data_IF_504789245551
#
_entry.id   IF_504789245551
#
_cell.length_a   1.000
_cell.length_b   1.000
_cell.length_c   1.000
_cell.angle_alpha   90.00
_cell.angle_beta   90.00
_cell.angle_gamma   90.00
#
_symmetry.space_group_name_H-M   'P 1'
#
loop_
_entity.id
_entity.type
_entity.pdbx_description
1 polymer ?
#
# COMPACT_ATOMS: atom_id res chain seq x y z
N UNK A 1 -53.59 19.40 4.41
CA UNK A 1 -54.02 19.88 3.07
C UNK A 1 -54.77 19.35 2.28
N UNK A 2 -55.80 19.41 1.97
CA UNK A 2 -56.41 18.35 0.55
C UNK A 2 -56.35 19.20 -0.70
N UNK A 3 -55.76 18.49 -1.43
CA UNK A 3 -56.66 18.99 -3.32
C UNK A 3 -56.07 17.32 -4.02
N UNK A 4 -56.89 16.65 -4.29
CA UNK A 4 -58.00 16.53 -5.27
C UNK A 4 -58.23 17.34 -6.56
N UNK A 5 -58.06 16.59 -7.59
CA UNK A 5 -59.08 16.15 -8.76
C UNK A 5 -58.47 15.81 -9.80
N UNK A 6 -58.59 13.84 -10.00
CA UNK A 6 -60.31 13.33 -11.06
C UNK A 6 -59.69 13.63 -12.13
N UNK A 7 -59.43 12.58 -13.45
CA UNK A 7 -60.63 12.14 -13.62
C UNK A 7 -60.56 10.72 -14.67
N UNK A 8 -61.28 9.89 -14.83
CA UNK A 8 -61.88 9.05 -15.66
C UNK A 8 -61.02 8.43 -16.93
N UNK A 9 -60.80 7.46 -17.43
CA UNK A 9 -62.69 6.24 -17.68
C UNK A 9 -61.40 5.24 -18.46
N UNK A 10 -61.88 3.89 -18.04
CA UNK A 10 -62.94 3.15 -18.68
C UNK A 10 -62.43 2.06 -19.77
N UNK A 11 -62.84 0.72 -20.09
CA UNK A 11 -62.79 0.02 -18.92
C UNK A 11 -63.09 -1.29 -20.42
N UNK A 12 -62.93 -2.69 -19.36
CA UNK A 12 -62.76 -3.53 -19.75
C UNK A 12 -62.58 -4.84 -21.12
N UNK A 13 -62.31 -5.97 -20.92
CA UNK A 13 -63.29 -7.51 -20.66
C UNK A 13 -62.22 -8.14 -20.98
N UNK A 14 -62.68 -9.06 -20.16
CA UNK A 14 -62.58 -10.22 -19.12
C UNK A 14 -62.69 -11.51 -20.11
N UNK A 15 -61.89 -12.49 -20.08
CA UNK A 15 -62.39 -13.80 -19.08
C UNK A 15 -61.98 -15.11 -19.48
N UNK A 16 -60.97 -15.70 -18.82
CA UNK A 16 -61.46 -17.31 -18.82
C UNK A 16 -60.55 -18.06 -17.88
N UNK A 17 -60.76 -18.36 -16.87
CA UNK A 17 -61.19 -19.24 -16.66
C UNK A 17 -60.19 -20.57 -15.92
N UNK A 18 -60.75 -21.32 -14.86
CA UNK A 18 -59.57 -21.96 -13.90
C UNK A 18 -59.14 -23.74 -14.60
N UNK A 19 -58.16 -23.90 -13.75
CA UNK A 19 -57.66 -25.24 -13.41
C UNK A 19 -58.66 -26.32 -13.41
N UNK A 20 -57.90 -27.68 -13.09
CA UNK A 20 -56.67 -28.07 -12.36
C UNK A 20 -56.15 -29.00 -12.93
N UNK A 21 -54.97 -29.54 -12.63
CA UNK A 21 -54.30 -30.92 -12.24
C UNK A 21 -53.10 -31.56 -13.39
N UNK A 22 -52.05 -31.39 -12.37
CA UNK A 22 -50.52 -32.64 -12.51
C UNK A 22 -50.23 -33.22 -13.79
N UNK A 23 -48.55 -32.97 -13.86
CA UNK A 23 -47.43 -32.79 -12.98
C UNK A 23 -46.37 -33.35 -13.59
N UNK A 24 -45.37 -32.97 -13.49
CA UNK A 24 -44.28 -32.09 -13.13
C UNK A 24 -42.96 -31.83 -14.50
N UNK A 25 -42.27 -31.15 -14.40
CA UNK A 25 -40.96 -30.51 -15.06
C UNK A 25 -40.35 -28.99 -14.05
N UNK A 26 -38.81 -29.72 -14.66
CA UNK A 26 -38.20 -28.49 -13.24
C UNK A 26 -37.65 -27.03 -14.25
N UNK A 27 -38.29 -26.08 -13.08
CA UNK A 27 -36.89 -24.99 -13.39
C UNK A 27 -37.68 -23.86 -12.09
N UNK A 28 -36.56 -24.24 -11.36
CA UNK A 28 -36.30 -23.28 -10.36
C UNK A 28 -35.50 -21.77 -11.01
N UNK A 29 -36.53 -20.62 -10.60
CA UNK A 29 -36.20 -19.55 -10.52
C UNK A 29 -35.22 -19.20 -9.94
N UNK A 30 -33.82 -18.45 -10.12
CA UNK A 30 -33.33 -17.63 -9.71
C UNK A 30 -33.10 -16.05 -9.84
N UNK A 31 -33.98 -15.75 -9.42
CA UNK A 31 -33.75 -13.99 -9.03
C UNK A 31 -32.68 -12.78 -9.28
N UNK A 32 -33.22 -12.49 -10.32
CA UNK A 32 -32.26 -11.23 -11.00
C UNK A 32 -32.05 -9.83 -9.81
N UNK A 33 -31.01 -10.29 -8.75
CA UNK A 33 -30.18 -8.97 -8.63
C UNK A 33 -29.27 -8.60 -9.46
N UNK A 34 -29.52 -7.32 -9.65
CA UNK A 34 -28.75 -6.26 -10.50
C UNK A 34 -27.56 -6.61 -9.60
N UNK A 35 -26.30 -5.96 -9.42
CA UNK A 35 -25.47 -5.57 -9.24
C UNK A 35 -24.63 -5.09 -10.44
N UNK A 36 -24.49 -3.94 -10.51
CA UNK A 36 -23.66 -3.44 -11.53
C UNK A 36 -22.06 -3.00 -11.13
N UNK A 37 -21.41 -4.58 -11.57
CA UNK A 37 -20.10 -4.01 -11.61
C UNK A 37 -18.99 -4.01 -12.60
N UNK A 38 -18.57 -2.62 -13.16
CA UNK A 38 -17.96 -2.31 -13.92
C UNK A 38 -16.88 -3.12 -14.26
N UNK A 39 -17.17 -4.06 -14.96
CA UNK A 39 -15.90 -4.72 -15.65
C UNK A 39 -15.63 -3.90 -16.98
N UNK A 40 -14.93 -2.60 -16.82
CA UNK A 40 -14.12 -2.27 -17.94
C UNK A 40 -13.47 -3.14 -18.58
N UNK A 41 -13.98 -3.87 -20.18
CA UNK A 41 -13.58 -4.21 -20.91
C UNK A 41 -12.67 -3.66 -21.57
N UNK A 42 -11.01 -4.60 -21.13
CA UNK A 42 -9.60 -4.14 -21.89
C UNK A 42 -9.68 -4.67 -22.95
N UNK A 43 -10.56 -3.53 -24.41
CA UNK A 43 -9.52 -3.75 -25.69
C UNK A 43 -8.58 -4.02 -26.08
N UNK A 44 -8.75 -5.45 -26.37
CA UNK A 44 -7.16 -6.01 -26.44
C UNK A 44 -6.21 -5.25 -27.69
N UNK A 45 -5.67 -4.38 -27.62
CA UNK A 45 -5.29 -3.63 -28.88
C UNK A 45 -3.98 -4.59 -29.40
N UNK A 46 -4.01 -4.92 -30.90
CA UNK A 46 -3.06 -5.65 -31.50
C UNK A 46 -1.94 -4.87 -32.41
N UNK A 47 -0.90 -5.16 -32.80
CA UNK A 47 0.01 -4.99 -33.54
C UNK A 47 0.25 -5.77 -34.78
N UNK A 48 0.72 -5.80 -35.83
CA UNK A 48 1.35 -6.53 -36.82
C UNK A 48 2.74 -6.16 -36.99
N UNK A 49 3.69 -7.02 -36.18
CA UNK A 49 5.07 -6.70 -36.08
C UNK A 49 5.67 -6.44 -37.26
N UNK A 50 6.07 -5.35 -37.61
CA UNK A 50 7.19 -5.09 -38.90
C UNK A 50 8.57 -5.66 -39.00
N UNK A 51 9.56 -5.04 -39.18
CA UNK A 51 10.94 -5.45 -39.60
C UNK A 51 11.81 -5.12 -38.64
N UNK A 52 11.35 -3.82 -38.29
CA UNK A 52 11.88 -2.96 -37.36
C UNK A 52 11.71 -3.30 -35.96
N UNK A 53 10.41 -3.98 -35.72
CA UNK A 53 9.92 -4.31 -34.36
C UNK A 53 10.60 -5.77 -34.34
N UNK A 54 10.63 -6.65 -35.26
CA UNK A 54 11.53 -7.99 -34.88
C UNK A 54 13.00 -7.21 -34.15
N UNK A 55 13.43 -6.16 -35.18
CA UNK A 55 15.08 -6.07 -35.07
C UNK A 55 15.32 -5.67 -33.24
N UNK A 56 14.44 -4.69 -32.75
CA UNK A 56 14.42 -4.90 -31.29
C UNK A 56 14.54 -5.78 -30.21
N UNK A 57 13.27 -7.05 -30.59
CA UNK A 57 12.79 -8.36 -29.96
C UNK A 57 14.43 -8.78 -30.31
N UNK A 58 15.08 -8.98 -31.39
CA UNK A 58 16.18 -9.40 -31.38
C UNK A 58 17.48 -8.95 -30.58
N UNK A 59 17.49 -7.54 -30.60
CA UNK A 59 18.86 -6.85 -29.59
C UNK A 59 18.29 -7.00 -28.43
N UNK A 60 16.85 -6.76 -27.74
CA UNK A 60 16.60 -7.42 -26.35
C UNK A 60 16.89 -8.77 -26.03
N UNK A 61 16.82 -10.01 -26.47
CA UNK A 61 17.67 -11.44 -27.02
C UNK A 61 18.82 -11.52 -26.67
N UNK A 62 19.61 -10.29 -27.45
CA UNK A 62 20.93 -10.64 -27.41
C UNK A 62 21.55 -9.57 -26.40
N UNK A 63 20.77 -8.52 -25.20
CA UNK A 63 21.12 -7.75 -24.25
C UNK A 63 21.62 -6.88 -24.51
N UNK A 64 21.56 -6.34 -26.08
CA UNK A 64 21.71 -5.24 -26.08
C UNK A 64 20.58 -4.12 -26.04
N UNK A 65 20.32 -3.89 -24.35
CA UNK A 65 19.39 -2.88 -23.90
C UNK A 65 19.64 -1.27 -24.38
N UNK A 66 20.73 -0.90 -23.84
CA UNK A 66 21.10 0.50 -24.17
C UNK A 66 21.06 1.18 -26.09
N UNK A 67 21.48 0.01 -26.84
CA UNK A 67 20.78 0.61 -27.91
C UNK A 67 19.67 0.75 -27.87
N UNK A 68 18.76 -0.47 -27.71
CA UNK A 68 17.34 -0.33 -28.01
C UNK A 68 16.65 0.85 -27.13
N UNK A 69 16.65 1.22 -25.74
CA UNK A 69 16.71 2.47 -24.73
C UNK A 69 17.21 3.75 -25.96
N UNK A 70 17.99 3.70 -25.87
CA UNK A 70 18.62 5.15 -27.09
C UNK A 70 17.68 5.02 -28.45
N UNK A 71 17.56 4.20 -29.08
CA UNK A 71 16.49 4.31 -30.68
C UNK A 71 15.30 4.48 -30.07
N UNK A 72 14.66 4.25 -28.87
CA UNK A 72 13.20 3.94 -28.49
C UNK A 72 12.87 5.26 -26.99
N UNK A 73 13.51 5.90 -27.09
CA UNK A 73 13.38 7.35 -25.78
C UNK A 73 12.62 7.74 -26.31
N UNK A 74 12.77 8.27 -27.52
CA UNK A 74 12.13 9.74 -27.93
C UNK A 74 10.59 9.25 -28.96
N UNK A 75 10.70 7.85 -29.32
CA UNK A 75 9.66 7.77 -30.09
C UNK A 75 8.09 8.12 -29.46
N UNK A 76 7.30 8.70 -30.20
CA UNK A 76 6.13 8.98 -29.96
C UNK A 76 5.14 7.84 -29.85
N UNK A 77 5.08 6.89 -31.06
CA UNK A 77 4.36 5.58 -31.12
C UNK A 77 4.27 4.90 -29.78
N UNK A 78 3.07 4.94 -29.83
CA UNK A 78 3.09 3.87 -28.54
C UNK A 78 3.56 2.70 -28.65
N UNK A 79 3.17 1.86 -29.89
CA UNK A 79 3.44 0.32 -29.74
C UNK A 79 5.30 0.22 -29.87
N UNK A 80 6.17 1.11 -30.32
CA UNK A 80 7.44 1.20 -30.30
C UNK A 80 7.90 1.62 -29.18
N UNK A 81 7.35 2.67 -28.39
CA UNK A 81 7.62 2.48 -26.88
C UNK A 81 7.30 1.85 -25.87
N UNK A 82 7.07 0.46 -25.91
CA UNK A 82 7.27 -0.58 -24.81
C UNK A 82 8.55 -1.17 -24.91
N UNK A 83 8.97 -1.26 -26.23
CA UNK A 83 10.39 -1.97 -26.53
C UNK A 83 11.72 -0.88 -25.55
N UNK A 84 11.19 0.73 -25.33
CA UNK A 84 12.12 1.40 -23.94
C UNK A 84 11.70 1.04 -22.95
N UNK A 85 10.96 0.40 -22.41
CA UNK A 85 10.07 -0.02 -20.88
C UNK A 85 10.91 -1.52 -20.77
N UNK A 86 10.60 -2.26 -21.80
CA UNK A 86 10.88 -3.24 -21.90
C UNK A 86 12.08 -3.68 -22.11
N UNK A 87 13.41 -3.16 -22.66
CA UNK A 87 14.51 -2.94 -22.40
C UNK A 87 15.40 -2.29 -21.32
N UNK A 88 14.37 -1.46 -20.52
CA UNK A 88 14.89 -0.69 -19.34
C UNK A 88 14.93 -2.00 -18.50
N UNK A 89 13.43 -2.49 -18.23
CA UNK A 89 13.75 -3.55 -17.63
C UNK A 89 14.52 -4.92 -17.36
N UNK A 90 14.84 -5.23 -18.53
CA UNK A 90 15.66 -5.99 -18.46
C UNK A 90 17.01 -5.62 -18.33
N UNK A 91 17.50 -4.38 -18.97
CA UNK A 91 18.67 -3.50 -18.40
C UNK A 91 18.88 -3.47 -16.98
N UNK A 92 17.73 -3.30 -16.25
CA UNK A 92 17.89 -3.54 -14.60
C UNK A 92 17.94 -4.48 -14.42
N UNK A 93 16.90 -5.82 -14.82
CA UNK A 93 17.24 -7.26 -14.38
C UNK A 93 18.67 -7.66 -14.32
N UNK A 94 19.54 -7.34 -15.16
CA UNK A 94 20.75 -7.90 -15.66
C UNK A 94 22.02 -7.30 -14.58
N UNK A 95 21.84 -5.83 -14.56
CA UNK A 95 22.25 -5.51 -13.47
C UNK A 95 22.23 -5.76 -12.12
N UNK A 96 21.57 -6.43 -11.67
CA UNK A 96 20.54 -7.11 -10.27
C UNK A 96 20.97 -8.26 -10.26
N UNK A 97 21.36 -9.33 -11.38
CA UNK A 97 22.10 -10.56 -11.44
C UNK A 97 23.16 -10.67 -11.26
N UNK A 98 24.46 -9.64 -11.63
CA UNK A 98 25.60 -8.78 -11.69
C UNK A 98 25.93 -8.75 -10.24
N UNK A 99 24.91 -7.98 -9.88
CA UNK A 99 25.07 -7.41 -8.38
C UNK A 99 25.04 -8.72 -6.98
N UNK A 100 24.10 -9.27 -7.94
CA UNK A 100 22.87 -9.99 -6.67
C UNK A 100 22.17 -9.51 -5.61
N UNK A 101 22.18 -8.49 -5.73
CA UNK A 101 21.27 -7.28 -4.99
C UNK A 101 20.33 -6.29 -5.31
N UNK A 102 18.93 -7.44 -5.54
CA UNK A 102 17.35 -6.65 -6.14
C UNK A 102 17.19 -5.96 -4.47
N UNK A 103 16.63 -4.90 -4.66
CA UNK A 103 16.43 -4.01 -3.26
C UNK A 103 14.28 -4.21 -3.56
N UNK A 104 13.72 -3.43 -3.00
CA UNK A 104 12.06 -3.14 -2.90
C UNK A 104 12.19 -2.05 -3.94
N UNK A 105 12.92 -1.26 -4.07
CA UNK A 105 12.96 0.06 -4.93
C UNK A 105 13.14 -0.66 -6.43
N UNK A 106 14.16 -1.41 -6.56
CA UNK A 106 14.40 -2.21 -7.97
C UNK A 106 13.53 -2.40 -8.89
N UNK A 107 12.89 -3.67 -7.65
CA UNK A 107 11.51 -4.94 -7.87
C UNK A 107 10.03 -3.54 -8.51
N UNK A 108 10.36 -2.29 -8.20
CA UNK A 108 9.08 -1.50 -7.79
C UNK A 108 9.25 -0.81 -8.47
N UNK A 109 10.76 -0.56 -8.92
CA UNK A 109 10.90 0.13 -10.69
C UNK A 109 10.62 -0.44 -12.19
N UNK A 110 11.06 -1.65 -12.01
CA UNK A 110 10.95 -2.46 -12.86
C UNK A 110 9.17 -3.01 -12.85
N UNK A 111 8.26 -2.94 -11.74
CA UNK A 111 6.57 -2.81 -12.06
C UNK A 111 6.42 -2.12 -12.60
N UNK A 112 7.09 -0.72 -12.09
CA UNK A 112 6.42 0.51 -12.83
C UNK A 112 6.42 0.60 -14.37
N UNK A 113 7.92 0.22 -14.75
CA UNK A 113 8.07 0.01 -16.11
C UNK A 113 7.17 -0.90 -16.67
N UNK A 114 6.83 -2.26 -16.23
CA UNK A 114 6.22 -3.04 -16.90
C UNK A 114 4.98 -2.43 -17.03
N UNK A 115 4.28 -1.78 -16.15
CA UNK A 115 3.02 -2.10 -16.45
C UNK A 115 2.46 -0.42 -17.50
N UNK A 116 4.11 0.28 -18.22
CA UNK A 116 3.37 1.03 -19.01
C UNK A 116 3.98 0.32 -20.45
N UNK A 117 3.82 -1.11 -20.46
CA UNK A 117 3.77 -1.82 -21.62
C UNK A 117 2.25 -2.07 -21.86
N UNK A 118 2.10 -1.63 -23.32
CA UNK A 118 0.50 -1.33 -23.45
C UNK A 118 0.13 -2.34 -24.61
N UNK A 119 1.05 -3.10 -25.21
CA UNK A 119 1.00 -4.54 -26.39
C UNK A 119 1.81 -5.69 -25.96
N UNK A 120 0.83 -5.79 -24.50
CA UNK A 120 1.93 -7.22 -23.77
C UNK A 120 1.62 -8.45 -24.48
N UNK A 121 0.86 -8.68 -24.96
CA UNK A 121 0.50 -9.79 -25.95
C UNK A 121 1.36 -9.92 -27.31
N UNK A 122 1.41 -8.90 -27.78
CA UNK A 122 2.69 -8.60 -28.93
C UNK A 122 3.97 -8.83 -28.40
N UNK A 123 4.35 -9.08 -27.11
CA UNK A 123 5.35 -9.05 -27.07
C UNK A 123 6.26 -10.34 -26.71
N UNK A 124 4.89 -11.42 -26.32
CA UNK A 124 5.07 -12.82 -25.86
C UNK A 124 6.76 -13.21 -25.90
N UNK A 125 7.18 -12.91 -27.26
CA UNK A 125 8.32 -13.67 -27.72
C UNK A 125 9.22 -13.55 -26.03
N UNK A 126 9.38 -12.12 -25.50
CA UNK A 126 10.36 -11.50 -24.59
C UNK A 126 9.33 -12.28 -23.32
N UNK A 127 8.76 -12.38 -22.99
CA UNK A 127 8.32 -13.40 -22.07
C UNK A 127 7.47 -12.04 -20.77
N UNK A 128 7.27 -11.24 -21.10
CA UNK A 128 6.74 -10.35 -20.32
C UNK A 128 5.94 -10.31 -19.39
N UNK A 129 5.01 -11.19 -19.44
CA UNK A 129 4.03 -11.56 -18.68
C UNK A 129 4.82 -12.49 -17.57
N UNK A 130 5.44 -13.25 -17.82
CA UNK A 130 6.07 -14.53 -16.75
C UNK A 130 7.37 -13.57 -16.02
N UNK A 131 7.67 -12.57 -16.43
CA UNK A 131 8.78 -11.36 -15.94
C UNK A 131 7.91 -10.82 -14.53
N UNK A 132 6.78 -9.99 -14.90
CA UNK A 132 5.54 -9.69 -14.32
C UNK A 132 5.35 -10.33 -12.72
N UNK A 133 4.77 -11.58 -13.28
CA UNK A 133 4.94 -12.30 -11.98
C UNK A 133 6.19 -12.64 -10.98
N UNK A 134 7.26 -12.92 -11.72
CA UNK A 134 8.53 -13.19 -10.73
C UNK A 134 8.92 -11.89 -10.09
N UNK A 135 8.91 -10.74 -11.15
CA UNK A 135 8.99 -9.52 -10.68
C UNK A 135 8.46 -9.50 -8.99
N UNK A 136 6.75 -9.47 -9.39
CA UNK A 136 5.19 -9.38 -8.10
C UNK A 136 6.28 -9.94 -7.03
N UNK A 137 6.61 -11.42 -6.83
CA UNK A 137 7.31 -12.30 -5.78
C UNK A 137 7.90 -11.77 -5.54
N UNK A 138 9.11 -11.28 -6.19
CA UNK A 138 10.12 -10.96 -5.34
C UNK A 138 9.84 -9.55 -5.04
N UNK A 139 9.22 -8.17 -5.66
CA UNK A 139 8.80 -7.08 -5.08
C UNK A 139 8.16 -7.29 -3.83
N UNK A 140 7.21 -8.48 -3.16
CA UNK A 140 6.15 -8.77 -2.22
C UNK A 140 7.48 -9.06 -1.15
N UNK A 141 8.50 -9.90 -1.61
CA UNK A 141 9.30 -10.72 -0.35
C UNK A 141 10.55 -10.01 0.05
N UNK A 142 10.98 -8.91 -0.97
CA UNK A 142 11.91 -7.75 -0.62
C UNK A 142 10.86 -6.66 0.28
N UNK A 143 10.08 -6.13 0.53
CA UNK A 143 8.79 -5.62 1.15
C UNK A 143 8.88 -6.31 2.45
N UNK A 144 8.47 -7.19 2.62
CA UNK A 144 8.09 -8.40 3.87
C UNK A 144 9.60 -8.19 4.29
N UNK A 145 11.02 -8.18 3.71
CA UNK A 145 12.16 -8.64 4.01
C UNK A 145 12.73 -6.94 4.75
N UNK A 146 11.93 -5.65 4.00
CA UNK A 146 11.69 -4.19 4.75
C UNK A 146 11.18 -4.36 5.88
N UNK A 147 10.15 -4.44 5.79
CA UNK A 147 9.57 -4.41 6.93
C UNK A 147 10.13 -5.40 8.08
N UNK A 148 10.66 -6.23 8.13
CA UNK A 148 11.00 -7.02 9.53
C UNK A 148 12.38 -6.59 9.79
N UNK A 149 13.54 -6.05 8.74
CA UNK A 149 14.11 -5.11 9.83
C UNK A 149 13.82 -4.03 10.12
N UNK A 150 13.04 -3.09 9.50
CA UNK A 150 12.19 -1.90 10.28
C UNK A 150 11.76 -1.72 11.49
N UNK A 151 10.97 -3.36 11.55
CA UNK A 151 10.38 -3.64 12.67
C UNK A 151 11.59 -4.07 14.12
N UNK A 152 12.57 -4.82 13.13
CA UNK A 152 13.55 -5.03 14.35
C UNK A 152 14.45 -3.76 14.64
N UNK A 153 14.83 -2.17 14.22
CA UNK A 153 15.14 -1.49 14.74
C UNK A 153 14.74 -0.80 15.74
N UNK A 154 12.99 -0.70 15.23
CA UNK A 154 12.00 0.14 16.12
C UNK A 154 12.29 -0.90 17.11
N UNK A 155 12.70 -2.39 17.54
CA UNK A 155 12.72 -2.95 18.62
C UNK A 155 14.07 -2.86 19.34
N UNK A 156 14.93 -2.70 18.73
CA UNK A 156 16.17 -2.27 19.16
C UNK A 156 16.43 -0.77 19.53
N UNK A 157 15.93 0.06 19.21
CA UNK A 157 15.95 1.76 19.79
C UNK A 157 14.99 1.11 21.11
N UNK A 158 13.91 0.67 21.08
CA UNK A 158 12.63 0.57 22.17
C UNK A 158 13.39 0.02 23.51
N UNK A 159 14.03 -1.18 22.62
CA UNK A 159 14.98 -1.88 24.04
C UNK A 159 15.96 -1.07 24.85
N UNK A 160 16.83 0.08 23.86
CA UNK A 160 18.04 0.79 24.06
C UNK A 160 17.23 2.06 25.02
N UNK A 161 16.08 2.43 24.68
CA UNK A 161 15.26 3.55 25.80
C UNK A 161 15.09 2.39 26.87
N UNK A 162 14.28 1.66 26.79
CA UNK A 162 13.86 0.70 28.36
C UNK A 162 15.55 0.58 28.87
N UNK A 163 16.35 0.20 28.83
CA UNK A 163 17.29 0.01 29.52
C UNK A 163 18.23 1.31 30.01
N UNK A 164 18.07 2.68 29.34
CA UNK A 164 18.67 3.55 29.62
C UNK A 164 17.17 4.34 30.71
N UNK A 165 16.08 3.59 30.83
CA UNK A 165 14.77 4.18 31.18
C UNK A 165 15.30 3.52 33.21
N UNK A 166 15.68 2.65 32.72
CA UNK A 166 15.89 1.28 33.64
C UNK A 166 17.26 1.84 34.69
N UNK A 167 17.99 2.17 33.93
CA UNK A 167 19.34 2.42 34.34
C UNK A 167 19.12 4.26 35.46
N UNK A 168 18.51 5.11 34.40
CA UNK A 168 17.68 6.45 35.21
C UNK A 168 17.29 5.90 36.96
N UNK A 169 15.93 5.02 36.21
CA UNK A 169 15.49 4.92 37.43
C UNK A 169 16.17 4.11 38.75
N UNK A 170 17.18 3.64 38.19
CA UNK A 170 18.18 2.88 39.52
C UNK A 170 18.89 4.07 40.09
N UNK A 171 19.65 4.77 39.39
CA UNK A 171 20.29 5.82 39.14
C UNK A 171 19.95 7.24 38.98
N UNK A 172 19.10 8.27 39.72
CA UNK A 172 18.55 9.20 38.94
C UNK A 172 19.29 10.17 38.82
N UNK A 173 19.11 11.01 37.92
CA UNK A 173 20.18 12.19 37.76
C UNK A 173 19.35 13.42 38.09
N UNK A 174 19.59 15.09 37.85
CA UNK A 174 18.89 16.18 38.32
C UNK A 174 17.91 15.99 36.86
N UNK A 175 16.75 16.97 37.59
CA UNK A 175 15.91 17.47 36.80
C UNK A 175 15.73 18.66 36.51
N UNK A 176 15.15 19.65 35.32
CA UNK A 176 15.48 20.73 35.20
C UNK A 176 13.62 20.91 34.50
N UNK A 177 13.40 22.44 34.43
CA UNK A 177 11.92 22.68 34.13
C UNK A 177 12.28 23.57 32.81
N UNK A 178 11.19 22.37 32.18
CA UNK A 178 11.40 22.78 30.50
C UNK A 178 11.89 21.15 29.90
N UNK A 179 11.82 20.56 30.79
CA UNK A 179 12.54 18.78 30.49
C UNK A 179 11.11 18.27 29.73
N UNK A 180 10.98 17.47 29.04
CA UNK A 180 10.13 16.66 28.42
C UNK A 180 9.90 15.12 28.89
N UNK A 181 9.25 14.71 29.18
CA UNK A 181 8.57 13.05 29.64
C UNK A 181 9.76 12.07 29.76
N UNK A 182 10.06 12.09 28.14
CA UNK A 182 11.26 11.17 27.78
C UNK A 182 12.59 11.84 27.89
N UNK A 183 12.61 12.92 28.35
CA UNK A 183 14.07 13.29 29.28
C UNK A 183 13.89 12.98 30.59
N UNK A 184 13.10 13.49 30.87
CA UNK A 184 13.09 12.88 32.68
C UNK A 184 13.03 11.65 32.85
N UNK A 185 12.51 10.41 31.79
CA UNK A 185 12.76 9.28 31.90
C UNK A 185 14.10 8.68 31.42
N UNK A 186 14.23 9.28 30.85
CA UNK A 186 16.19 8.84 29.37
C UNK A 186 17.38 9.27 30.31
N UNK A 187 16.93 10.65 30.84
CA UNK A 187 18.39 11.66 31.55
C UNK A 187 18.16 11.77 32.37
N UNK A 188 16.96 12.16 32.98
CA UNK A 188 16.47 12.74 34.19
C UNK A 188 16.00 11.40 35.48
N UNK A 189 15.42 11.57 36.07
CA UNK A 189 15.04 10.82 37.35
C UNK A 189 14.43 9.36 37.15
N UNK A 190 14.55 9.57 35.99
CA UNK A 190 13.64 8.11 35.36
C UNK A 190 12.73 7.50 35.91
N UNK A 191 12.07 6.28 36.14
CA UNK A 191 10.53 5.67 35.99
C UNK A 191 9.75 6.09 37.51
N UNK A 192 8.76 6.72 37.22
CA UNK A 192 7.92 7.02 38.20
C UNK A 192 7.37 6.23 38.82
N UNK A 193 6.55 5.79 40.22
CA UNK A 193 6.22 4.87 40.71
C UNK A 193 4.94 4.99 40.53
N UNK A 194 4.03 6.01 40.24
CA UNK A 194 2.99 6.25 39.64
C UNK A 194 2.54 7.50 38.52
N UNK A 195 1.58 7.50 38.11
CA UNK A 195 1.20 8.94 37.20
C UNK A 195 -0.23 9.21 37.41
N UNK A 196 -0.54 10.30 37.87
CA UNK A 196 -2.13 11.31 37.78
C UNK A 196 -2.24 11.88 36.70
N UNK A 197 -3.10 11.36 35.62
CA UNK A 197 -3.41 11.87 34.88
C UNK A 197 -4.04 12.58 34.72
N UNK A 198 -4.67 14.08 34.03
CA UNK A 198 -5.83 14.49 33.97
C UNK A 198 -5.87 15.32 32.50
N UNK A 199 -7.04 15.10 31.82
CA UNK A 199 -7.29 15.60 30.11
C UNK A 199 -8.37 16.37 30.16
N UNK A 200 -8.50 17.46 29.90
CA UNK A 200 -9.20 18.73 30.13
C UNK A 200 -9.35 19.60 28.10
N UNK A 201 -10.36 19.92 27.79
CA UNK A 201 -10.13 20.80 26.57
C UNK A 201 -8.99 21.74 26.03
N UNK A 202 -8.04 21.71 27.39
CA UNK A 202 -7.42 23.06 27.60
C UNK A 202 -6.38 22.55 27.37
N UNK A 203 -5.91 21.10 27.46
CA UNK A 203 -4.54 20.35 27.39
C UNK A 203 -4.55 19.51 28.35
N UNK A 204 -3.27 18.24 28.65
CA UNK A 204 -2.88 17.62 29.21
C UNK A 204 -2.34 17.59 30.47
N UNK A 205 -2.25 17.53 32.30
CA UNK A 205 -1.91 17.82 33.10
C UNK A 205 -1.37 16.27 33.72
N UNK A 206 -0.02 16.29 34.15
CA UNK A 206 0.31 14.92 34.97
C UNK A 206 1.18 14.93 35.55
N UNK A 207 0.96 14.45 37.16
CA UNK A 207 1.75 14.24 38.02
C UNK A 207 2.20 13.08 38.62
N UNK A 208 3.73 12.89 38.33
CA UNK A 208 4.29 11.97 38.71
C UNK A 208 5.29 11.72 39.98
N UNK A 209 4.85 10.72 40.05
CA UNK A 209 5.14 10.25 41.91
C UNK A 209 6.74 9.55 42.11
N UNK A 210 7.19 9.81 42.76
CA UNK A 210 8.56 9.11 43.29
C UNK A 210 8.26 9.04 44.78
N UNK A 211 9.51 7.91 45.30
CA UNK A 211 10.16 7.56 46.33
C UNK A 211 10.35 9.12 47.27
N UNK A 212 9.66 9.08 48.54
CA UNK A 212 10.31 10.24 49.07
C UNK A 212 9.13 11.11 49.30
N UNK A 213 8.15 11.06 49.02
CA UNK A 213 7.50 12.03 48.73
C UNK A 213 7.83 13.35 48.14
N UNK A 214 8.55 12.97 46.80
CA UNK A 214 9.02 13.50 45.25
C UNK A 214 8.30 13.83 44.52
N UNK A 215 7.61 14.71 43.80
CA UNK A 215 6.54 15.12 42.41
C UNK A 215 7.45 16.04 41.27
N UNK A 216 7.26 15.49 39.79
CA UNK A 216 6.88 15.81 38.84
C UNK A 216 5.62 16.76 38.08
N UNK A 217 5.82 17.98 37.67
CA UNK A 217 4.53 17.93 37.50
C UNK A 217 4.74 18.32 35.92
N UNK A 218 4.10 17.85 34.82
CA UNK A 218 3.98 18.36 33.57
C UNK A 218 2.87 18.64 33.04
N UNK A 219 2.68 19.39 32.12
CA UNK A 219 1.54 20.28 31.09
C UNK A 219 2.13 19.83 29.61
N UNK A 220 1.10 19.39 28.99
CA UNK A 220 1.53 18.82 27.30
C UNK A 220 2.93 18.18 27.44
N UNK A 221 3.40 17.48 28.25
CA UNK A 221 4.04 16.12 27.98
C UNK A 221 5.90 17.24 28.56
N UNK A 222 5.94 18.61 28.94
CA UNK A 222 6.47 19.29 29.84
C UNK A 222 6.72 19.57 31.25
N UNK A 223 7.97 19.83 31.60
CA UNK A 223 8.11 19.94 32.82
C UNK A 223 7.59 21.64 32.98
N UNK A 224 6.88 21.40 34.14
CA UNK A 224 6.87 22.49 34.61
C UNK A 224 7.07 22.72 36.47
N UNK A 225 6.80 22.02 36.92
CA UNK A 225 7.03 22.10 38.50
C UNK A 225 7.99 20.65 39.01
N UNK A 226 8.45 20.87 39.93
CA UNK A 226 9.38 20.40 40.80
C UNK A 226 9.20 20.16 42.29
N UNK A 227 9.00 19.46 43.23
CA UNK A 227 8.87 19.40 44.83
C UNK A 227 9.03 17.98 45.03
N UNK A 228 10.11 18.65 46.40
CA UNK A 228 11.20 17.28 46.61
C UNK A 228 10.58 17.46 48.52
#
# INVERSE_FOLDING_TARGET
MKRLLTLMFVVTVLTACSNPNKQPEEEKAVHQTKTTSNQKEKKIKTHKLTDKDKRFIRLIKDGEYDKVIKETSDLRNVFEKDYYFIASVYKKEKELKETHSGTYDDYSYMSAMLDKVVYVENHNDLKIEQFKEMNDKRLKSAKKEQEILDEKERKEEKNEKLDAMNDRTANPKEVSIGMTTEEVLTEGWGRPIDINTTVTSNGKREQWVYKGNKYLYFEDGVLTSIQY
#
